data_IF_550440219643
#
_entry.id   IF_550440219643
#
_cell.length_a   1.000
_cell.length_b   1.000
_cell.length_c   1.000
_cell.angle_alpha   90.00
_cell.angle_beta   90.00
_cell.angle_gamma   90.00
#
_symmetry.space_group_name_H-M   'P 1'
#
loop_
_entity.id
_entity.type
_entity.pdbx_description
1 polymer ?
#
# COMPACT_ATOMS: atom_id res chain seq x y z
N UNK A 1 16.01 -40.82 -2.76
CA UNK A 1 15.73 -39.71 -3.88
C UNK A 1 14.91 -38.65 -3.74
N UNK A 2 13.19 -39.29 -4.15
CA UNK A 2 12.40 -38.79 -3.66
C UNK A 2 12.22 -37.53 -2.52
N UNK A 3 12.41 -38.21 -1.45
CA UNK A 3 12.62 -36.90 0.38
C UNK A 3 13.71 -36.00 -0.11
N UNK A 4 14.84 -36.22 -0.84
CA UNK A 4 15.88 -34.98 -0.79
C UNK A 4 15.19 -33.84 -1.90
N UNK A 5 14.46 -34.38 -3.12
CA UNK A 5 13.62 -33.20 -3.79
C UNK A 5 12.26 -33.06 -3.70
N UNK A 6 11.71 -33.74 -2.29
CA UNK A 6 10.69 -33.24 -1.69
C UNK A 6 11.39 -32.02 -0.50
N UNK A 7 12.33 -32.27 0.04
CA UNK A 7 13.30 -30.99 1.17
C UNK A 7 13.53 -29.40 0.39
N UNK A 8 14.05 -30.35 -1.00
CA UNK A 8 14.31 -29.41 -1.94
C UNK A 8 12.96 -28.03 -2.39
N UNK A 9 12.29 -28.79 -2.12
CA UNK A 9 11.39 -28.14 -2.87
C UNK A 9 10.25 -27.36 -2.09
N UNK A 10 10.31 -28.08 -0.80
CA UNK A 10 9.75 -27.41 0.69
C UNK A 10 10.78 -26.01 0.65
N UNK A 11 11.73 -26.24 0.91
CA UNK A 11 12.59 -24.97 1.07
C UNK A 11 12.74 -24.42 -0.27
N UNK A 12 12.52 -24.52 -1.21
CA UNK A 12 12.30 -23.25 -2.37
C UNK A 12 10.79 -22.58 -2.11
N UNK A 13 9.90 -23.61 -1.89
CA UNK A 13 8.49 -22.55 -1.59
C UNK A 13 8.57 -21.54 -0.41
N UNK A 14 8.98 -22.45 0.54
CA UNK A 14 9.58 -21.36 1.95
C UNK A 14 10.35 -19.96 1.66
N UNK A 15 11.16 -20.10 0.96
CA UNK A 15 12.20 -19.00 0.75
C UNK A 15 11.58 -18.51 -0.26
N UNK A 16 10.61 -19.10 -1.32
CA UNK A 16 9.74 -18.45 -2.34
C UNK A 16 8.83 -17.45 -1.35
N UNK A 17 8.27 -17.62 -0.65
CA UNK A 17 6.80 -17.72 0.26
C UNK A 17 7.46 -16.09 1.01
N UNK A 18 8.53 -16.41 1.95
CA UNK A 18 9.31 -15.85 2.68
C UNK A 18 9.78 -14.19 1.94
N UNK A 19 10.40 -14.21 0.87
CA UNK A 19 10.97 -13.38 0.62
C UNK A 19 10.28 -12.78 -0.69
N UNK A 20 8.89 -13.25 -1.78
CA UNK A 20 8.23 -12.42 -2.22
C UNK A 20 6.86 -12.60 -1.84
N UNK A 21 6.36 -13.56 -1.57
CA UNK A 21 4.83 -13.61 -0.72
C UNK A 21 4.47 -12.71 -0.13
N UNK A 22 5.44 -12.89 1.44
CA UNK A 22 5.64 -12.00 2.87
C UNK A 22 5.91 -10.54 2.54
N UNK A 23 6.52 -10.26 1.09
CA UNK A 23 7.01 -8.98 1.22
C UNK A 23 6.34 -8.54 -0.25
N UNK A 24 5.49 -7.54 0.08
CA UNK A 24 4.73 -7.07 -1.32
C UNK A 24 5.78 -5.90 -1.59
N UNK A 25 6.63 -5.22 -1.75
CA UNK A 25 7.63 -4.18 -2.67
C UNK A 25 8.56 -5.35 -3.44
N UNK A 26 8.73 -6.39 -2.79
CA UNK A 26 9.72 -7.82 -3.64
C UNK A 26 8.48 -8.20 -4.87
N UNK A 27 8.07 -8.84 -4.56
CA UNK A 27 7.24 -8.96 -5.51
C UNK A 27 6.80 -8.33 -6.65
N UNK A 28 6.50 -6.88 -6.31
CA UNK A 28 6.36 -5.85 -7.09
C UNK A 28 7.57 -5.66 -7.96
N UNK A 29 9.05 -5.64 -7.68
CA UNK A 29 10.20 -5.44 -8.34
C UNK A 29 10.24 -6.09 -9.05
N UNK A 30 9.91 -7.49 -8.51
CA UNK A 30 10.66 -8.76 -9.30
C UNK A 30 9.20 -8.87 -10.52
N UNK A 31 8.02 -8.49 -10.65
CA UNK A 31 6.92 -8.28 -11.42
C UNK A 31 7.39 -7.36 -12.71
N UNK A 32 8.24 -6.13 -12.03
CA UNK A 32 8.71 -5.24 -13.37
C UNK A 32 9.69 -5.61 -14.12
N UNK A 33 10.89 -6.02 -12.94
CA UNK A 33 12.17 -6.63 -13.21
C UNK A 33 11.93 -7.99 -14.72
N UNK A 34 11.26 -8.80 -14.16
CA UNK A 34 10.87 -9.82 -14.97
C UNK A 34 9.95 -9.55 -16.51
N UNK A 35 9.17 -8.49 -16.51
CA UNK A 35 8.48 -7.95 -17.76
C UNK A 35 9.66 -7.09 -18.50
N UNK A 36 10.15 -6.26 -17.69
CA UNK A 36 11.68 -5.44 -18.78
C UNK A 36 12.28 -6.62 -19.03
N UNK A 37 12.89 -7.53 -18.55
CA UNK A 37 13.97 -8.46 -19.14
C UNK A 37 13.33 -9.00 -20.16
N UNK A 38 12.21 -9.71 -20.04
CA UNK A 38 10.94 -10.48 -21.08
C UNK A 38 11.24 -9.57 -21.83
N UNK A 39 10.85 -8.31 -22.26
CA UNK A 39 10.93 -7.31 -23.67
C UNK A 39 12.48 -6.76 -24.03
N UNK A 40 13.26 -6.48 -23.12
CA UNK A 40 14.64 -6.03 -23.68
C UNK A 40 15.63 -7.05 -23.97
N UNK A 41 15.57 -8.47 -23.46
CA UNK A 41 16.33 -8.91 -24.27
C UNK A 41 16.16 -9.51 -25.55
N UNK A 42 14.73 -9.85 -25.76
CA UNK A 42 14.05 -10.00 -27.23
C UNK A 42 14.73 -8.78 -28.25
N UNK A 43 14.25 -7.85 -27.70
CA UNK A 43 14.45 -6.63 -28.67
C UNK A 43 16.36 -6.46 -28.79
N UNK A 44 16.71 -7.07 -27.93
CA UNK A 44 18.45 -6.32 -28.52
C UNK A 44 18.94 -7.56 -28.78
N UNK A 45 18.46 -8.89 -28.95
CA UNK A 45 19.15 -9.60 -28.92
C UNK A 45 18.82 -10.41 -30.54
N UNK A 46 17.54 -10.11 -30.94
CA UNK A 46 16.87 -10.40 -32.35
C UNK A 46 16.53 -9.22 -33.20
N UNK A 47 16.17 -8.24 -32.91
CA UNK A 47 15.56 -6.82 -33.65
C UNK A 47 16.78 -5.91 -33.58
N UNK A 48 17.95 -6.53 -33.15
CA UNK A 48 19.23 -5.18 -32.84
C UNK A 48 18.71 -3.70 -32.63
N UNK A 49 17.54 -3.49 -32.03
CA UNK A 49 16.91 -2.33 -32.21
C UNK A 49 16.95 -1.69 -30.51
N UNK A 50 17.75 -1.15 -29.77
CA UNK A 50 17.81 -0.56 -28.07
C UNK A 50 16.81 0.25 -28.29
N UNK A 51 16.17 1.41 -29.14
CA UNK A 51 14.61 2.09 -28.74
C UNK A 51 13.67 1.20 -28.52
N UNK A 52 13.61 0.17 -29.72
CA UNK A 52 11.88 -0.60 -28.97
C UNK A 52 12.24 -1.42 -28.35
N UNK A 53 13.42 -2.11 -27.86
CA UNK A 53 13.65 -2.37 -26.39
C UNK A 53 13.25 -1.03 -25.07
N UNK A 54 13.73 -0.13 -25.35
CA UNK A 54 14.03 0.84 -24.56
C UNK A 54 12.60 1.31 -23.98
N UNK A 55 11.58 1.41 -24.92
CA UNK A 55 10.29 2.22 -25.58
C UNK A 55 8.96 1.17 -24.58
N UNK A 56 9.22 0.12 -25.02
CA UNK A 56 8.75 -1.18 -24.29
C UNK A 56 8.57 -1.42 -22.34
N UNK A 57 10.29 -1.16 -22.32
CA UNK A 57 10.23 -0.58 -21.30
C UNK A 57 10.04 0.08 -20.26
N UNK A 58 9.92 1.54 -20.95
CA UNK A 58 8.80 2.39 -20.41
C UNK A 58 7.41 2.18 -19.96
N UNK A 59 6.92 1.76 -21.19
CA UNK A 59 5.41 1.51 -20.96
C UNK A 59 5.26 0.46 -19.66
N UNK A 60 6.05 -0.94 -19.47
CA UNK A 60 5.80 -1.64 -18.00
C UNK A 60 5.96 -0.62 -17.23
N UNK A 61 7.42 0.54 -17.11
CA UNK A 61 6.88 1.37 -16.29
C UNK A 61 5.98 2.08 -15.71
N UNK A 62 5.66 2.64 -17.02
CA UNK A 62 4.21 3.39 -16.80
C UNK A 62 3.58 2.68 -15.99
N UNK A 63 3.06 1.35 -16.15
CA UNK A 63 1.83 1.12 -16.24
C UNK A 63 2.14 -0.09 -14.76
N UNK A 64 3.29 -0.13 -14.25
CA UNK A 64 3.84 -0.66 -12.76
C UNK A 64 3.49 0.62 -11.90
N UNK A 65 3.80 1.90 -12.09
CA UNK A 65 3.83 2.96 -11.20
C UNK A 65 2.21 3.33 -11.17
N UNK A 66 2.00 2.97 -12.15
CA UNK A 66 0.16 3.53 -12.09
C UNK A 66 -0.73 2.24 -11.55
N UNK A 67 -0.53 0.78 -11.49
CA UNK A 67 -0.48 0.23 -10.90
C UNK A 67 -1.43 0.19 -9.49
N UNK A 68 -2.70 0.16 -9.10
CA UNK A 68 -3.25 -0.25 -7.44
C UNK A 68 -3.89 -1.62 -7.29
N UNK A 69 -3.26 -1.92 -6.61
CA UNK A 69 -3.68 -3.27 -5.64
C UNK A 69 -5.26 -3.38 -5.68
N UNK A 70 -6.26 -4.00 -6.96
CA UNK A 70 -7.46 -4.29 -6.18
C UNK A 70 -7.80 -5.96 -6.58
N UNK A 71 -9.19 -5.90 -6.74
CA UNK A 71 -9.57 -7.02 -7.15
C UNK A 71 -9.71 -7.30 -8.45
N UNK A 72 -9.20 -8.74 -8.83
CA UNK A 72 -8.85 -9.34 -10.20
C UNK A 72 -9.44 -8.40 -10.99
N UNK A 73 -11.31 -8.35 -10.54
CA UNK A 73 -11.95 -7.73 -12.43
C UNK A 73 -11.79 -6.18 -12.23
N UNK A 74 -11.51 -5.52 -11.04
CA UNK A 74 -11.12 -4.44 -10.93
C UNK A 74 -10.12 -3.83 -11.47
N UNK A 75 -8.61 -4.90 -11.32
CA UNK A 75 -7.57 -4.49 -12.52
C UNK A 75 -7.62 -4.73 -13.95
N UNK A 76 -8.97 -5.78 -14.19
CA UNK A 76 -8.86 -5.39 -15.71
C UNK A 76 -9.48 -4.21 -16.28
N UNK A 77 -10.74 -4.10 -15.52
CA UNK A 77 -11.33 -2.57 -15.95
C UNK A 77 -10.06 -1.48 -15.91
N UNK A 78 -9.34 -1.23 -14.69
CA UNK A 78 -7.92 -0.18 -14.72
C UNK A 78 -7.29 -0.23 -15.95
N UNK A 79 -6.44 -1.20 -15.85
CA UNK A 79 -6.05 -1.92 -17.26
C UNK A 79 -6.36 -1.61 -18.71
N UNK A 80 -7.46 -1.72 -18.82
CA UNK A 80 -8.14 -1.45 -20.28
C UNK A 80 -8.35 -0.21 -19.89
N UNK A 81 -8.64 0.50 -19.06
CA UNK A 81 -8.89 2.00 -19.40
C UNK A 81 -7.60 2.41 -19.69
N UNK A 82 -6.32 2.22 -18.59
CA UNK A 82 -4.80 2.91 -18.67
C UNK A 82 -4.31 2.70 -20.42
N UNK A 83 -4.43 1.48 -20.79
CA UNK A 83 -3.80 0.88 -22.19
C UNK A 83 -4.29 1.79 -23.16
N UNK A 84 -5.84 2.33 -23.46
CA UNK A 84 -6.82 2.75 -24.42
C UNK A 84 -6.17 4.20 -23.95
N UNK A 85 -6.16 5.28 -22.61
CA UNK A 85 -5.77 6.13 -22.12
C UNK A 85 -4.37 6.77 -22.73
N UNK A 86 -3.09 5.47 -22.57
CA UNK A 86 -1.92 5.26 -23.04
C UNK A 86 -1.39 5.59 -24.50
N UNK A 87 -2.39 4.83 -25.46
CA UNK A 87 -2.47 4.49 -26.64
C UNK A 87 -2.92 6.16 -27.19
N UNK A 88 -4.24 7.00 -26.64
CA UNK A 88 -4.09 8.03 -26.91
C UNK A 88 -3.71 9.44 -26.46
N UNK A 89 -3.12 9.09 -25.07
CA UNK A 89 -2.23 10.24 -24.90
C UNK A 89 -0.86 10.09 -25.82
N UNK A 90 -0.35 9.09 -25.56
CA UNK A 90 0.34 8.82 -27.02
C UNK A 90 1.17 9.39 -28.47
N UNK A 91 -0.04 8.67 -29.05
CA UNK A 91 -0.66 9.26 -30.03
C UNK A 91 -1.05 11.13 -30.38
N UNK A 92 -2.05 11.55 -29.25
CA UNK A 92 -2.19 13.13 -29.49
C UNK A 92 -1.01 13.64 -28.96
N UNK A 93 0.10 13.07 -28.08
CA UNK A 93 1.44 13.64 -27.92
C UNK A 93 2.40 14.24 -29.24
N UNK A 94 2.49 12.80 -29.99
CA UNK A 94 3.53 12.59 -31.41
C UNK A 94 2.84 13.59 -32.75
N UNK A 95 1.37 13.57 -32.56
CA UNK A 95 0.59 14.24 -33.45
C UNK A 95 0.86 15.76 -33.09
N UNK A 96 1.01 16.31 -31.84
CA UNK A 96 0.50 17.69 -31.88
C UNK A 96 2.38 18.10 -31.56
N UNK A 97 3.21 17.34 -31.29
CA UNK A 97 4.27 17.95 -30.75
C UNK A 97 5.42 19.16 -32.45
N UNK A 98 5.20 18.46 -33.46
CA UNK A 98 5.69 19.40 -34.52
C UNK A 98 5.04 20.53 -34.27
N UNK A 99 4.38 21.08 -33.45
CA UNK A 99 3.48 22.12 -33.82
C UNK A 99 3.61 23.21 -32.47
N UNK A 100 4.62 23.92 -31.73
CA UNK A 100 4.65 24.06 -30.19
C UNK A 100 3.46 24.85 -29.80
N UNK A 101 3.26 25.62 -30.32
CA UNK A 101 1.74 26.58 -29.91
C UNK A 101 0.60 25.08 -29.58
N UNK A 102 0.62 24.68 -30.45
CA UNK A 102 -0.47 23.54 -30.18
C UNK A 102 -0.48 22.53 -29.24
N UNK A 103 0.30 21.88 -28.86
CA UNK A 103 1.63 21.33 -28.20
C UNK A 103 1.51 21.77 -26.95
N UNK A 104 1.86 23.33 -26.58
CA UNK A 104 1.72 23.51 -25.36
C UNK A 104 0.08 23.74 -24.74
N UNK A 105 -0.75 24.11 -25.39
CA UNK A 105 -2.46 23.85 -25.05
C UNK A 105 -2.64 22.48 -24.75
N UNK A 106 -2.36 21.83 -25.49
CA UNK A 106 -2.62 20.93 -25.60
C UNK A 106 -2.26 19.47 -24.47
N UNK A 107 -1.17 19.94 -23.95
CA UNK A 107 -0.06 19.92 -22.92
C UNK A 107 -0.97 20.23 -21.63
N UNK A 108 -1.48 21.95 -21.67
CA UNK A 108 -1.84 21.81 -20.77
C UNK A 108 -3.15 21.78 -20.18
N UNK A 109 -3.97 21.47 -21.09
CA UNK A 109 -5.23 20.55 -21.09
C UNK A 109 -4.99 19.42 -20.54
N UNK A 110 -4.15 18.52 -21.36
CA UNK A 110 -4.46 16.95 -20.79
C UNK A 110 -3.51 16.83 -19.14
N UNK A 111 -2.60 17.56 -19.21
CA UNK A 111 -1.81 17.82 -17.47
C UNK A 111 -3.02 18.09 -16.62
N UNK A 112 -4.14 19.61 -16.87
CA UNK A 112 -5.19 19.40 -16.16
C UNK A 112 -6.28 18.40 -15.84
N UNK A 113 -6.98 17.84 -16.88
CA UNK A 113 -7.63 17.00 -17.14
C UNK A 113 -7.65 15.39 -16.72
N UNK A 114 -6.00 14.90 -16.57
CA UNK A 114 -5.65 13.88 -16.27
C UNK A 114 -5.55 14.17 -15.01
N UNK A 115 -5.17 14.70 -14.21
CA UNK A 115 -4.81 15.44 -12.49
C UNK A 115 -5.97 15.27 -11.96
N UNK A 116 -6.93 16.20 -12.51
CA UNK A 116 -8.08 15.95 -11.86
C UNK A 116 -8.90 14.55 -12.11
N UNK A 117 -9.62 13.94 -13.11
CA UNK A 117 -9.49 12.64 -13.28
C UNK A 117 -8.87 11.79 -12.40
N UNK A 118 -7.83 12.11 -12.27
CA UNK A 118 -7.27 10.86 -11.31
C UNK A 118 -8.26 11.76 -9.97
N UNK A 119 -8.79 12.29 -9.02
CA UNK A 119 -9.00 12.68 -8.11
C UNK A 119 -10.50 11.45 -7.96
N UNK A 120 -11.04 11.23 -8.93
CA UNK A 120 -12.57 10.83 -8.91
C UNK A 120 -12.17 9.24 -7.66
N UNK A 121 -11.49 8.07 -8.00
CA UNK A 121 -10.83 7.14 -6.68
C UNK A 121 -9.53 7.16 -7.08
N UNK A 122 -9.13 6.35 -6.03
CA UNK A 122 -7.90 5.69 -5.69
C UNK A 122 -7.11 4.76 -7.34
N UNK A 123 -8.43 4.15 -8.02
CA UNK A 123 -7.72 3.38 -9.25
C UNK A 123 -7.83 4.48 -10.71
N UNK A 124 -8.18 5.05 -10.54
CA UNK A 124 -7.72 6.38 -11.36
C UNK A 124 -6.59 7.15 -11.47
N UNK A 125 -6.30 7.28 -9.98
CA UNK A 125 -5.81 8.12 -9.36
C UNK A 125 -3.94 7.39 -10.40
N UNK A 126 -4.01 6.10 -10.26
CA UNK A 126 -2.37 5.35 -10.93
C UNK A 126 -2.68 5.18 -12.34
N UNK A 127 -3.77 5.67 -13.17
CA UNK A 127 -4.07 5.13 -14.05
C UNK A 127 -3.80 6.52 -15.09
N UNK A 128 -4.03 7.76 -14.38
CA UNK A 128 -4.13 9.03 -14.56
C UNK A 128 -2.83 9.25 -14.47
N UNK A 129 -2.12 9.38 -13.54
CA UNK A 129 -0.12 9.41 -13.20
C UNK A 129 0.34 8.61 -14.22
N UNK A 130 -0.17 7.29 -14.81
CA UNK A 130 1.00 6.86 -15.81
C UNK A 130 0.80 7.27 -16.44
N UNK A 131 -0.36 7.70 -17.26
CA UNK A 131 -0.79 8.41 -18.80
C UNK A 131 -0.01 9.65 -18.82
N UNK A 132 0.52 10.57 -17.50
CA UNK A 132 1.25 11.50 -17.53
C UNK A 132 2.72 11.59 -17.40
N UNK A 133 3.53 10.29 -17.00
CA UNK A 133 4.20 9.55 -17.78
C UNK A 133 4.58 9.24 -19.01
N UNK A 134 3.80 9.07 -19.93
CA UNK A 134 3.19 8.15 -20.94
C UNK A 134 3.59 9.42 -21.85
N UNK A 135 2.99 10.62 -21.25
CA UNK A 135 3.10 11.50 -22.22
C UNK A 135 4.70 12.09 -21.90
N UNK A 136 5.31 12.36 -21.29
CA UNK A 136 6.55 12.78 -20.99
C UNK A 136 7.00 11.28 -21.38
N UNK A 137 7.20 10.40 -21.30
CA UNK A 137 8.09 9.20 -22.38
C UNK A 137 8.05 9.83 -23.83
N UNK A 138 6.56 9.82 -24.28
CA UNK A 138 6.74 10.08 -25.31
C UNK A 138 7.58 11.05 -25.97
N UNK A 139 7.42 12.23 -25.31
CA UNK A 139 8.11 13.59 -25.84
C UNK A 139 9.88 13.07 -25.80
N UNK A 140 10.23 12.19 -24.87
CA UNK A 140 11.85 12.20 -24.88
C UNK A 140 11.97 10.70 -25.98
N UNK A 141 10.86 10.26 -27.02
CA UNK A 141 11.86 9.27 -27.71
C UNK A 141 11.19 9.98 -29.41
N UNK A 142 10.65 11.20 -29.32
CA UNK A 142 10.14 11.11 -30.54
C UNK A 142 10.68 11.19 -31.45
N UNK A 143 11.72 11.66 -31.53
CA UNK A 143 12.58 11.92 -32.38
C UNK A 143 13.54 11.04 -32.92
N UNK A 144 13.20 9.53 -32.26
CA UNK A 144 14.11 8.20 -32.39
C UNK A 144 13.02 7.15 -33.56
N UNK A 145 11.81 8.03 -33.82
CA UNK A 145 10.64 7.23 -33.99
C UNK A 145 10.12 7.35 -35.57
N UNK A 146 9.94 6.75 -36.76
CA UNK A 146 10.12 6.99 -38.09
C UNK A 146 8.60 6.98 -38.09
N UNK A 147 7.52 6.92 -37.64
CA UNK A 147 6.01 7.17 -37.64
C UNK A 147 5.53 7.63 -36.52
N UNK A 148 4.82 8.26 -36.38
CA UNK A 148 4.04 9.12 -35.63
C UNK A 148 3.36 7.88 -34.47
N UNK A 149 2.82 6.58 -34.70
CA UNK A 149 1.86 5.28 -34.10
C UNK A 149 2.92 4.76 -33.68
N UNK A 150 4.33 4.72 -33.82
CA UNK A 150 4.79 3.47 -33.93
C UNK A 150 5.63 3.57 -32.08
N UNK A 151 5.77 4.63 -31.76
CA UNK A 151 6.28 4.60 -30.09
C UNK A 151 4.75 4.48 -29.34
N UNK A 152 3.72 5.04 -29.59
CA UNK A 152 2.19 4.93 -29.12
C UNK A 152 1.93 3.45 -28.78
N UNK A 153 2.68 2.60 -30.17
CA UNK A 153 2.09 1.25 -30.29
C UNK A 153 2.94 0.56 -29.05
N UNK A 154 4.45 0.67 -29.39
CA UNK A 154 5.34 0.56 -28.45
C UNK A 154 5.14 0.70 -26.83
N UNK A 155 4.95 1.81 -26.53
CA UNK A 155 4.26 2.17 -25.15
C UNK A 155 3.17 1.35 -24.22
N UNK A 156 2.13 1.54 -25.39
CA UNK A 156 0.99 0.39 -24.88
C UNK A 156 1.13 -1.08 -25.13
N UNK A 157 2.15 -1.50 -25.63
CA UNK A 157 2.67 -2.92 -25.58
C UNK A 157 2.95 -3.26 -24.51
N UNK A 158 4.50 -2.44 -24.24
CA UNK A 158 5.34 -2.81 -22.87
C UNK A 158 4.24 -2.70 -21.57
N UNK A 159 3.57 -1.32 -21.55
CA UNK A 159 2.24 -1.82 -20.24
C UNK A 159 1.42 -2.91 -20.67
N UNK A 160 0.97 -3.26 -21.54
CA UNK A 160 -0.29 -4.75 -21.94
C UNK A 160 0.75 -5.91 -21.05
N UNK A 161 2.47 -6.02 -21.67
CA UNK A 161 2.94 -7.03 -21.22
C UNK A 161 2.61 -7.41 -19.89
N UNK A 162 3.16 -6.27 -19.02
CA UNK A 162 2.98 -5.61 -17.56
C UNK A 162 1.90 -6.12 -17.09
N UNK A 163 1.04 -5.53 -17.53
CA UNK A 163 -1.13 -6.18 -16.96
C UNK A 163 -0.97 -7.78 -17.01
N UNK A 164 -0.87 -7.86 -18.17
CA UNK A 164 -0.88 -9.22 -18.14
C UNK A 164 0.03 -10.45 -17.67
N UNK A 165 1.06 -9.89 -17.17
CA UNK A 165 2.01 -10.87 -15.96
C UNK A 165 0.97 -10.57 -15.14
N UNK A 166 0.65 -9.25 -14.25
CA UNK A 166 0.50 -8.82 -12.92
C UNK A 166 -1.16 -9.36 -12.71
N UNK A 167 -1.84 -9.46 -13.38
CA UNK A 167 -3.62 -9.90 -13.63
C UNK A 167 -3.22 -11.10 -13.42
N UNK A 168 -2.19 -12.24 -13.73
CA UNK A 168 -1.80 -13.35 -13.88
C UNK A 168 -1.67 -14.46 -12.41
N UNK A 169 -0.76 -13.06 -12.08
CA UNK A 169 -0.21 -13.50 -10.63
C UNK A 169 -1.30 -12.98 -9.20
N UNK A 170 -2.36 -12.24 -9.61
CA UNK A 170 -3.60 -11.59 -9.21
C UNK A 170 -4.76 -12.71 -9.22
N UNK A 171 -5.09 -13.88 -10.47
CA UNK A 171 -5.97 -14.64 -10.40
C UNK A 171 -5.48 -15.64 -9.22
N UNK A 172 -3.96 -16.11 -9.55
CA UNK A 172 -3.70 -17.03 -8.84
C UNK A 172 -3.71 -16.95 -6.90
N UNK A 173 -3.77 -15.81 -6.68
CA UNK A 173 -4.27 -14.91 -5.16
C UNK A 173 -4.70 -13.63 -5.11
N UNK A 174 -6.35 -14.13 -5.47
CA UNK A 174 -7.43 -13.02 -5.54
C UNK A 174 -6.79 -11.93 -4.28
N UNK A 175 -6.87 -12.90 -3.07
CA UNK A 175 -7.23 -12.09 -1.77
C UNK A 175 -6.38 -11.75 -1.02
N UNK A 176 -4.98 -11.93 -1.65
CA UNK A 176 -3.71 -12.01 -0.90
C UNK A 176 -3.58 -10.44 0.03
N UNK A 177 -4.01 -9.32 -1.22
CA UNK A 177 -4.48 -7.99 -0.64
C UNK A 177 -5.28 -7.79 0.59
N UNK A 178 -6.16 -8.35 0.68
CA UNK A 178 -7.18 -8.33 1.99
C UNK A 178 -6.06 -9.12 3.29
N UNK A 179 -5.68 -9.89 2.96
CA UNK A 179 -4.55 -11.22 4.37
C UNK A 179 -3.66 -9.85 4.67
N UNK A 180 -3.17 -9.34 3.53
CA UNK A 180 -1.43 -8.25 3.70
C UNK A 180 -2.27 -7.52 4.61
N UNK A 181 -3.37 -7.01 4.33
CA UNK A 181 -4.09 -5.61 5.04
C UNK A 181 -3.93 -6.08 6.31
N UNK A 182 -5.30 -6.82 6.47
CA UNK A 182 -5.66 -7.38 7.65
C UNK A 182 -4.25 -7.73 8.91
N UNK A 183 -3.38 -8.29 8.28
CA UNK A 183 -2.07 -8.87 9.16
C UNK A 183 -1.93 -7.59 9.63
N UNK A 184 -1.22 -6.53 8.83
CA UNK A 184 -0.68 -5.34 9.62
C UNK A 184 -1.59 -4.58 10.40
N UNK A 185 -3.70 -5.01 10.15
CA UNK A 185 -4.11 -4.33 11.02
C UNK A 185 -4.09 -4.94 12.65
N UNK A 186 -3.59 -6.22 12.49
CA UNK A 186 -3.58 -7.19 13.82
C UNK A 186 -2.39 -6.81 14.49
N UNK A 187 -1.03 -7.17 13.47
CA UNK A 187 0.27 -6.55 13.98
C UNK A 187 0.56 -5.16 14.50
N UNK A 188 -0.78 -3.87 13.97
CA UNK A 188 -0.67 -2.83 14.90
C UNK A 188 -1.41 -2.47 16.03
N UNK A 189 -2.27 -3.74 16.16
CA UNK A 189 -3.16 -3.59 17.75
C UNK A 189 -2.26 -4.62 18.39
N UNK A 190 -1.58 -5.41 18.01
CA UNK A 190 -0.73 -6.44 19.06
C UNK A 190 0.78 -5.00 19.37
N UNK A 191 1.18 -4.44 18.44
CA UNK A 191 1.89 -3.34 19.17
C UNK A 191 1.32 -2.10 20.07
N UNK A 192 0.23 -2.29 19.89
CA UNK A 192 -0.32 -1.33 20.51
C UNK A 192 -0.46 -1.47 22.38
N UNK A 193 -1.42 -3.04 22.08
CA UNK A 193 -1.64 -3.74 23.12
C UNK A 193 0.00 -4.00 23.97
N UNK A 194 0.57 -4.33 23.46
CA UNK A 194 1.78 -4.50 24.10
C UNK A 194 2.90 -3.38 24.88
N UNK A 195 2.82 -2.04 23.85
CA UNK A 195 2.99 -0.97 24.55
C UNK A 195 1.96 -0.79 25.48
N UNK A 196 0.95 -0.91 25.51
CA UNK A 196 -0.68 -0.55 26.20
C UNK A 196 0.09 -1.22 28.19
N UNK A 197 0.53 -2.22 27.56
CA UNK A 197 1.09 -3.41 28.86
C UNK A 197 1.93 -2.96 29.86
N UNK A 198 2.86 -1.91 29.34
CA UNK A 198 4.02 -0.87 29.91
C UNK A 198 3.47 0.04 31.03
N UNK A 199 2.15 0.13 30.92
CA UNK A 199 1.44 1.03 32.42
C UNK A 199 0.88 0.17 33.07
N UNK A 200 1.54 -1.06 33.25
CA UNK A 200 1.13 -1.81 34.20
C UNK A 200 2.30 -2.70 34.73
N UNK A 201 3.07 -2.05 35.87
CA UNK A 201 2.81 -1.05 36.29
C UNK A 201 3.20 0.15 35.84
N UNK A 202 2.34 1.61 36.39
CA UNK A 202 2.63 2.90 35.50
C UNK A 202 3.66 3.93 36.20
N UNK A 203 4.46 4.78 35.56
CA UNK A 203 5.55 5.11 36.04
C UNK A 203 5.01 6.67 35.46
N UNK A 204 4.79 7.61 36.48
CA UNK A 204 4.47 8.73 36.45
C UNK A 204 5.53 9.73 34.81
N UNK A 205 6.76 9.51 35.39
CA UNK A 205 7.82 10.04 34.58
C UNK A 205 7.60 9.42 33.08
N UNK A 206 7.19 8.75 32.66
CA UNK A 206 7.05 7.43 31.81
C UNK A 206 5.78 7.58 30.63
N UNK A 207 5.02 8.34 31.69
CA UNK A 207 3.58 7.78 31.56
C UNK A 207 3.36 9.09 30.03
N UNK A 208 3.84 10.40 30.27
CA UNK A 208 3.03 11.39 29.12
C UNK A 208 4.03 10.32 27.75
N UNK A 209 5.26 9.98 27.68
CA UNK A 209 5.84 9.76 26.75
C UNK A 209 5.06 8.47 25.90
N UNK A 210 4.80 7.29 26.81
CA UNK A 210 3.73 6.67 26.51
C UNK A 210 2.30 6.53 25.67
N UNK A 211 1.82 7.58 26.98
CA UNK A 211 0.44 8.05 25.99
C UNK A 211 0.78 8.77 24.72
N UNK A 212 1.67 9.64 24.26
CA UNK A 212 1.94 10.16 23.27
C UNK A 212 2.15 8.86 22.30
N UNK A 213 2.83 8.26 21.92
CA UNK A 213 3.52 7.07 22.05
C UNK A 213 1.77 5.92 21.11
N UNK A 214 1.22 6.12 22.40
CA UNK A 214 -0.13 5.27 22.30
C UNK A 214 -1.09 6.09 21.31
N UNK A 215 -1.04 7.55 21.19
CA UNK A 215 -1.90 8.03 20.23
C UNK A 215 -1.81 7.91 18.90
N UNK A 216 0.20 8.06 19.00
CA UNK A 216 0.36 7.77 17.52
C UNK A 216 0.12 6.37 16.63
N UNK A 217 0.09 5.22 17.58
CA UNK A 217 0.26 3.64 17.78
C UNK A 217 -1.47 3.69 17.22
N UNK A 218 -2.49 4.35 17.99
CA UNK A 218 -4.37 4.68 18.01
C UNK A 218 -4.18 5.11 16.17
N UNK A 219 -3.75 6.27 16.25
CA UNK A 219 -3.78 6.51 15.31
C UNK A 219 -3.77 5.82 13.71
N UNK A 220 -2.31 5.20 13.17
CA UNK A 220 -2.14 4.31 12.47
C UNK A 220 -2.97 3.42 12.53
N UNK A 221 -3.01 2.47 13.23
CA UNK A 221 -4.24 1.44 13.72
C UNK A 221 -5.43 2.20 13.23
N UNK A 222 -6.15 2.69 13.56
CA UNK A 222 -7.29 3.44 13.08
C UNK A 222 -7.27 3.45 11.22
N UNK A 223 -6.32 4.50 10.77
CA UNK A 223 -5.95 4.65 9.84
C UNK A 223 -5.80 3.10 8.76
N UNK A 224 -4.90 2.06 9.30
CA UNK A 224 -5.07 0.55 8.96
C UNK A 224 -6.70 0.14 8.71
N UNK A 225 -7.36 -0.01 9.42
CA UNK A 225 -8.92 -0.69 9.96
C UNK A 225 -9.67 0.15 8.35
N UNK A 226 -9.29 1.16 8.11
CA UNK A 226 -9.79 2.20 7.32
C UNK A 226 -9.47 1.62 6.11
N UNK A 227 -8.07 1.44 5.69
CA UNK A 227 -7.43 1.14 4.70
C UNK A 227 -8.27 -0.49 4.13
N UNK A 228 -8.16 -1.44 4.84
CA UNK A 228 -8.70 -2.62 5.11
C UNK A 228 -10.62 -2.53 4.97
N UNK A 229 -11.27 -1.50 5.31
CA UNK A 229 -12.48 -1.64 5.38
C UNK A 229 -13.14 -0.93 3.78
N UNK A 230 -11.66 0.25 2.77
CA UNK A 230 -11.92 0.32 1.65
C UNK A 230 -11.84 -0.49 0.55
N UNK A 231 -10.79 -1.81 1.13
CA UNK A 231 -10.45 -2.62 -0.03
C UNK A 231 -11.55 -3.69 -0.05
N UNK A 232 -12.58 -3.71 1.56
CA UNK A 232 -13.32 -4.69 1.22
C UNK A 232 -14.12 -4.25 0.62
N UNK A 233 -14.50 -3.24 0.35
CA UNK A 233 -15.66 -2.31 -0.16
C UNK A 233 -15.43 -2.41 -1.69
N UNK A 234 -14.04 -2.54 -2.36
CA UNK A 234 -13.82 -2.44 -3.46
C UNK A 234 -13.50 -4.17 -3.81
N UNK A 235 -13.58 -4.72 -3.18
CA UNK A 235 -13.43 -6.64 -3.46
C UNK A 235 -15.45 -6.79 -3.78
N UNK A 236 -16.11 -6.16 -2.71
CA UNK A 236 -17.45 -6.11 -2.68
C UNK A 236 -18.31 -5.91 -4.24
N UNK A 237 -18.21 -4.50 -4.40
CA UNK A 237 -18.51 -4.18 -5.94
C UNK A 237 -18.29 -5.24 -6.84
N UNK A 238 -16.98 -5.79 -6.72
CA UNK A 238 -16.46 -6.59 -8.45
C UNK A 238 -16.40 -8.29 -7.76
N UNK A 239 -17.65 -8.97 -6.50
CA UNK A 239 -17.94 -10.11 -6.35
C UNK A 239 -18.87 -10.90 -6.80
N UNK A 240 -19.13 -11.94 -7.23
CA UNK A 240 -20.10 -12.79 -7.53
C UNK A 240 -20.80 -13.02 -6.58
N UNK A 241 -22.07 -13.54 -6.30
CA UNK A 241 -22.84 -14.56 -5.62
C UNK A 241 -21.66 -15.89 -5.26
N UNK A 242 -21.36 -16.66 -5.82
CA UNK A 242 -20.47 -17.65 -5.49
C UNK A 242 -18.49 -16.97 -4.45
N UNK A 243 -18.68 -15.69 -4.96
CA UNK A 243 -17.23 -14.88 -4.69
C UNK A 243 -17.66 -15.05 -3.06
N UNK A 244 -18.69 -14.35 -2.61
CA UNK A 244 -19.33 -13.71 -1.31
C UNK A 244 -19.37 -14.71 -0.09
N UNK A 245 -19.51 -15.54 -0.45
CA UNK A 245 -18.58 -16.75 1.23
C UNK A 245 -17.64 -16.27 1.43
N UNK A 246 -16.62 -16.36 0.93
CA UNK A 246 -15.28 -15.97 1.12
C UNK A 246 -14.91 -14.63 1.76
N UNK A 247 -15.78 -14.15 0.91
CA UNK A 247 -15.60 -12.21 1.42
C UNK A 247 -16.28 -12.33 2.83
N UNK A 248 -17.03 -13.04 3.75
CA UNK A 248 -17.50 -12.94 4.68
C UNK A 248 -16.43 -13.26 5.48
N UNK A 249 -15.78 -14.28 5.42
CA UNK A 249 -14.68 -14.50 6.20
C UNK A 249 -13.83 -13.43 6.36
N UNK A 250 -13.33 -12.40 5.15
CA UNK A 250 -12.66 -11.15 5.83
C UNK A 250 -13.62 -10.75 6.55
N UNK A 251 -14.22 -10.18 5.86
CA UNK A 251 -15.75 -9.17 6.95
C UNK A 251 -15.14 -9.11 8.13
N UNK A 252 -15.66 -10.91 8.27
CA UNK A 252 -15.67 -11.29 10.32
C UNK A 252 -14.16 -11.19 10.38
N UNK A 253 -13.14 -11.13 10.13
CA UNK A 253 -11.57 -10.81 10.49
C UNK A 253 -11.44 -8.99 10.61
N UNK A 254 -12.23 -8.54 9.75
CA UNK A 254 -12.15 -6.78 10.11
C UNK A 254 -13.39 -6.04 11.30
N UNK A 255 -14.05 -7.42 11.56
CA UNK A 255 -15.26 -6.82 12.56
C UNK A 255 -14.27 -6.99 13.83
N UNK A 256 -13.90 -8.37 13.88
CA UNK A 256 -12.94 -8.63 15.29
C UNK A 256 -11.68 -7.23 15.36
N UNK A 257 -11.18 -6.91 13.87
CA UNK A 257 -9.57 -5.65 14.17
C UNK A 257 -10.49 -5.14 14.81
N UNK A 258 -11.81 -4.51 14.36
CA UNK A 258 -12.53 -3.31 15.07
C UNK A 258 -13.35 -3.41 16.36
N UNK A 259 -13.67 -4.44 16.68
CA UNK A 259 -14.00 -4.75 17.97
C UNK A 259 -12.92 -4.77 19.26
N UNK A 260 -11.66 -5.48 18.88
CA UNK A 260 -10.81 -5.38 19.28
C UNK A 260 -10.29 -4.42 19.90
N UNK A 261 -9.91 -3.78 18.85
CA UNK A 261 -9.45 -2.21 18.51
C UNK A 261 -10.54 -1.12 19.84
N UNK A 262 -11.44 -1.10 19.50
CA UNK A 262 -12.38 -0.68 20.55
C UNK A 262 -12.17 -0.86 22.01
N UNK A 263 -12.47 -2.45 22.42
CA UNK A 263 -11.88 -2.79 23.09
C UNK A 263 -10.56 -1.98 24.01
N UNK A 264 -9.70 -2.65 23.44
CA UNK A 264 -7.75 -1.93 23.27
C UNK A 264 -8.10 -0.28 23.71
N UNK A 265 -8.94 0.23 23.13
CA UNK A 265 -8.77 1.72 23.55
C UNK A 265 -9.78 2.03 24.67
N UNK A 266 -10.79 1.46 24.68
CA UNK A 266 -11.64 1.59 26.49
C UNK A 266 -10.87 1.11 27.66
N UNK A 267 -10.41 2.32 28.34
CA UNK A 267 -9.67 1.91 29.15
C UNK A 267 -9.77 3.63 30.36
N UNK A 268 -10.28 3.57 31.18
CA UNK A 268 -10.24 4.44 31.96
C UNK A 268 -9.06 5.24 32.27
N UNK A 269 -8.91 6.59 32.51
CA UNK A 269 -7.26 6.92 32.26
C UNK A 269 -6.69 6.85 33.53
N UNK A 270 -6.52 6.39 34.45
CA UNK A 270 -6.45 6.26 35.67
C UNK A 270 -5.60 5.24 36.03
N UNK A 271 -4.40 4.75 35.09
CA UNK A 271 -3.10 3.46 35.92
C UNK A 271 -2.45 4.26 36.42
N UNK A 272 -2.04 5.38 37.00
CA UNK A 272 -1.75 6.43 38.04
C UNK A 272 -1.71 5.64 39.57
N UNK A 273 -3.47 6.09 39.50
CA UNK A 273 -3.83 5.15 40.80
C UNK A 273 -4.02 4.03 40.88
N UNK A 274 -4.43 3.23 39.84
CA UNK A 274 -4.34 1.75 39.99
C UNK A 274 -2.95 1.53 40.65
N UNK A 275 -1.87 1.93 39.95
CA UNK A 275 -0.28 1.49 40.67
C UNK A 275 0.37 1.78 41.87
N UNK A 276 -0.45 3.29 42.59
CA UNK A 276 -0.45 3.51 43.86
C UNK A 276 -1.41 3.15 44.55
N UNK A 277 -2.65 2.97 44.03
CA UNK A 277 -4.05 2.59 45.31
C UNK A 277 -4.21 0.91 45.28
N UNK A 278 -3.67 0.39 44.33
CA UNK A 278 -3.61 -1.13 44.58
C UNK A 278 -2.20 -1.98 45.38
N UNK A 279 -2.80 -2.29 46.31
CA UNK A 279 -1.09 -2.62 47.53
C UNK A 279 -0.35 -4.03 47.13
N UNK A 280 -1.45 -4.65 45.91
CA UNK A 280 -1.13 -5.87 45.30
C UNK A 280 0.13 -5.75 44.46
N UNK A 281 0.90 -5.49 44.20
CA UNK A 281 2.10 -5.43 42.78
C UNK A 281 1.67 -6.52 42.31
N UNK A 282 1.59 -7.87 42.29
CA UNK A 282 2.00 -8.86 41.65
C UNK A 282 0.41 -9.14 40.98
N UNK A 283 -0.61 -8.61 41.10
CA UNK A 283 -1.47 -8.22 40.43
C UNK A 283 -1.56 -7.64 39.57
N UNK A 284 -1.23 -6.09 39.72
CA UNK A 284 -0.91 -5.32 38.58
C UNK A 284 0.17 -5.71 37.49
N UNK A 285 1.09 -6.19 37.73
CA UNK A 285 1.97 -7.08 37.33
C UNK A 285 1.55 -8.24 36.12
N UNK A 286 0.66 -8.87 37.01
CA UNK A 286 0.50 -9.59 36.60
C UNK A 286 -0.96 -9.36 35.39
N UNK A 287 -1.65 -7.84 35.15
CA UNK A 287 -2.68 -7.60 34.21
C UNK A 287 -1.51 -7.33 32.88
N UNK A 288 -0.49 -6.79 33.34
CA UNK A 288 0.67 -6.15 32.27
C UNK A 288 1.64 -7.21 31.63
N UNK A 289 1.64 -8.18 32.40
CA UNK A 289 1.52 -9.82 31.53
C UNK A 289 0.40 -10.43 30.59
N UNK A 290 -0.97 -10.55 31.36
CA UNK A 290 -1.98 -10.77 30.54
C UNK A 290 -2.17 -10.10 29.06
N UNK A 291 -1.37 -8.50 29.41
CA UNK A 291 -1.70 -8.08 27.93
C UNK A 291 -0.70 -8.36 27.35
N UNK A 292 0.65 -8.67 27.59
CA UNK A 292 1.79 -9.25 26.86
C UNK A 292 1.57 -10.24 25.58
N UNK A 293 0.70 -10.92 26.91
CA UNK A 293 0.49 -12.41 26.38
C UNK A 293 -0.77 -12.17 24.81
N UNK A 294 -1.65 -11.45 25.31
CA UNK A 294 -2.47 -11.11 24.51
C UNK A 294 -1.91 -10.63 23.18
N UNK A 295 -0.89 -9.54 23.35
CA UNK A 295 -0.19 -9.01 22.23
C UNK A 295 0.30 -9.96 21.32
N UNK A 296 1.14 -11.39 22.06
CA UNK A 296 1.49 -12.49 21.20
C UNK A 296 0.81 -12.58 20.73
N UNK A 297 -0.33 -13.23 20.86
CA UNK A 297 -1.14 -13.92 20.42
C UNK A 297 -1.94 -13.67 19.33
N UNK A 298 -2.23 -11.90 19.34
CA UNK A 298 -2.73 -11.23 18.04
C UNK A 298 -1.57 -11.13 16.97
N UNK A 299 0.05 -10.98 16.93
CA UNK A 299 0.74 -10.93 16.63
C UNK A 299 1.07 -12.50 15.71
N UNK A 300 0.68 -13.31 16.48
CA UNK A 300 0.41 -14.87 15.87
C UNK A 300 -0.59 -14.98 14.80
N UNK A 301 -1.82 -14.82 15.52
CA UNK A 301 -2.65 -14.72 14.24
C UNK A 301 -2.57 -13.38 13.13
N UNK A 302 -1.81 -12.53 13.37
CA UNK A 302 -1.22 -11.89 11.92
C UNK A 302 -0.59 -12.40 10.81
N UNK A 303 0.45 -13.28 11.56
CA UNK A 303 1.18 -14.09 11.10
C UNK A 303 0.48 -15.12 10.19
N UNK A 304 0.01 -15.89 10.83
CA UNK A 304 -0.81 -17.05 10.13
C UNK A 304 -1.58 -16.44 9.14
N UNK A 305 -1.87 -15.25 9.07
CA UNK A 305 -2.79 -14.92 7.77
C UNK A 305 -1.68 -14.56 6.20
N UNK A 306 -0.55 -14.60 7.10
CA UNK A 306 0.61 -13.95 5.45
C UNK A 306 1.13 -15.93 5.54
N UNK A 307 1.10 -16.52 6.69
CA UNK A 307 2.26 -17.51 6.34
C UNK A 307 0.88 -18.93 5.70
N UNK A 308 0.09 -18.70 5.99
CA UNK A 308 -1.19 -19.58 5.48
C UNK A 308 -1.19 -20.91 6.18
N UNK A 309 -0.31 -20.33 7.32
CA UNK A 309 -0.70 -21.66 8.88
C UNK A 309 -1.83 -21.37 9.50
N UNK A 310 -2.66 -22.68 9.79
CA UNK A 310 -3.36 -22.13 10.91
C UNK A 310 -3.05 -21.48 12.23
N UNK A 311 -3.42 -21.08 12.50
CA UNK A 311 -3.44 -20.23 14.12
C UNK A 311 -3.91 -21.51 15.49
N UNK A 312 -2.89 -21.44 15.67
CA UNK A 312 -2.97 -21.87 17.24
C UNK A 312 -2.61 -21.07 18.80
N UNK A 313 -3.96 -21.06 19.28
CA UNK A 313 -4.17 -20.26 20.06
C UNK A 313 -3.13 -20.72 21.39
N UNK A 314 -2.35 -19.65 22.09
CA UNK A 314 -1.39 -20.34 22.91
C UNK A 314 -2.18 -20.71 24.25
N UNK A 315 -1.35 -21.72 24.54
CA UNK A 315 -1.93 -21.92 26.01
C UNK A 315 -1.46 -21.06 27.35
N UNK A 316 0.01 -20.35 26.65
CA UNK A 316 0.39 -19.29 27.67
C UNK A 316 -0.95 -18.62 28.40
N UNK A 317 -0.89 -17.95 27.15
CA UNK A 317 -2.45 -16.78 27.22
C UNK A 317 -3.31 -17.23 28.13
N UNK A 318 -3.81 -18.94 28.13
CA UNK A 318 -4.97 -19.56 28.63
C UNK A 318 -5.17 -19.68 30.00
N UNK A 319 -3.39 -20.18 30.47
CA UNK A 319 -2.97 -20.09 31.89
C UNK A 319 -2.48 -18.66 32.67
N UNK A 320 -2.50 -17.47 31.84
CA UNK A 320 -2.23 -16.55 32.16
C UNK A 320 -3.65 -15.82 32.70
N UNK A 321 -4.42 -15.77 31.47
CA UNK A 321 -5.69 -15.51 32.20
C UNK A 321 -6.81 -16.47 33.16
N UNK A 322 -6.68 -17.84 33.38
CA UNK A 322 -6.66 -18.34 34.67
C UNK A 322 -5.86 -18.30 35.86
N UNK A 323 -4.78 -17.82 36.01
CA UNK A 323 -4.04 -17.56 36.91
C UNK A 323 -4.90 -16.10 37.77
N UNK A 324 -4.99 -14.82 36.55
CA UNK A 324 -5.28 -13.43 37.13
C UNK A 324 -7.09 -13.82 37.75
N UNK A 325 -7.64 -14.77 37.08
CA UNK A 325 -8.72 -14.78 37.42
C UNK A 325 -8.44 -15.38 39.41
N UNK A 326 -8.29 -16.08 39.17
CA UNK A 326 -7.65 -16.53 40.75
C UNK A 326 -7.43 -15.06 41.99
N UNK A 327 -6.00 -14.20 41.58
CA UNK A 327 -5.47 -13.46 41.76
C UNK A 327 -6.52 -12.33 42.29
N UNK A 328 -7.32 -12.01 40.96
CA UNK A 328 -8.37 -11.04 41.28
C UNK A 328 -9.38 -11.79 42.40
N UNK A 329 -9.79 -12.57 42.02
CA UNK A 329 -10.74 -13.41 43.08
C UNK A 329 -10.50 -13.38 45.03
N UNK A 330 -9.37 -13.46 44.98
CA UNK A 330 -8.63 -13.41 46.44
C UNK A 330 -8.50 -11.79 46.52
N UNK A 331 -8.86 -10.83 45.70
CA UNK A 331 -8.72 -9.36 45.96
C UNK A 331 -10.66 -8.57 45.96
N UNK A 332 -11.59 -9.99 46.24
CA UNK A 332 -12.32 -9.33 46.35
C UNK A 332 -13.31 -8.34 47.14
N UNK A 333 -12.83 -8.00 48.28
CA UNK A 333 -13.10 -7.33 49.41
C UNK A 333 -12.42 -5.90 49.53
N UNK A 334 -11.57 -5.75 48.33
CA UNK A 334 -10.34 -4.34 48.80
C UNK A 334 -11.27 -3.12 47.66
N UNK A 335 -10.87 -2.52 48.10
CA UNK A 335 -11.84 -0.84 47.35
C UNK A 335 -12.01 -1.02 45.44
N UNK A 336 -10.64 -1.40 45.27
CA UNK A 336 -10.59 -1.37 43.57
C UNK A 336 -11.05 -2.57 42.89
N UNK A 337 -10.94 -3.48 43.71
CA UNK A 337 -11.97 -4.90 42.91
C UNK A 337 -13.08 -4.50 41.64
N UNK A 338 -13.61 -3.55 41.93
CA UNK A 338 -15.18 -3.59 41.01
C UNK A 338 -14.18 -2.89 39.24
N UNK A 339 -12.84 -2.07 39.42
CA UNK A 339 -12.36 -1.33 38.65
C UNK A 339 -11.70 -2.21 37.96
N UNK A 340 -10.60 -3.24 38.64
CA UNK A 340 -9.83 -4.59 38.29
C UNK A 340 -10.53 -5.69 37.66
N UNK A 341 -11.85 -5.50 38.33
CA UNK A 341 -12.92 -6.86 37.48
C UNK A 341 -13.37 -6.23 36.11
N UNK A 342 -13.81 -4.76 36.40
CA UNK A 342 -14.08 -4.39 34.86
C UNK A 342 -12.93 -5.18 33.58
N UNK A 343 -11.55 -4.20 34.18
CA UNK A 343 -9.94 -4.28 33.34
C UNK A 343 -10.27 -6.13 32.86
N UNK A 344 -10.41 -6.82 33.79
CA UNK A 344 -10.20 -8.40 33.93
C UNK A 344 -11.26 -9.19 32.69
N UNK A 345 -12.64 -8.32 32.64
CA UNK A 345 -13.48 -8.93 31.94
C UNK A 345 -13.58 -8.38 30.56
N UNK A 346 -12.80 -7.01 30.02
CA UNK A 346 -12.33 -6.29 29.10
C UNK A 346 -11.18 -7.60 28.05
N UNK A 347 -10.17 -7.49 29.20
CA UNK A 347 -8.71 -8.51 28.75
C UNK A 347 -9.34 -9.56 28.78
N UNK A 348 -10.50 -10.74 28.82
CA UNK A 348 -10.90 -12.06 28.82
C UNK A 348 -12.07 -11.50 27.63
N UNK A 349 -12.44 -10.70 27.56
CA UNK A 349 -13.34 -10.38 26.21
C UNK A 349 -12.61 -10.46 25.26
N UNK A 350 -11.57 -10.19 25.53
CA UNK A 350 -10.54 -9.85 23.71
C UNK A 350 -9.75 -11.03 23.44
N UNK A 351 -9.35 -12.07 25.08
CA UNK A 351 -9.09 -13.36 24.59
C UNK A 351 -10.10 -14.49 23.95
N UNK A 352 -10.92 -14.46 24.25
CA UNK A 352 -12.58 -14.82 23.86
C UNK A 352 -12.87 -14.58 22.64
N UNK A 353 -12.84 -13.53 22.24
CA UNK A 353 -13.03 -12.66 20.99
C UNK A 353 -11.85 -13.80 19.87
N UNK A 354 -11.07 -13.89 20.20
CA UNK A 354 -9.56 -14.04 19.39
C UNK A 354 -10.10 -15.18 19.07
N UNK A 355 -9.90 -16.13 20.25
CA UNK A 355 -10.27 -17.69 20.06
C UNK A 355 -11.21 -18.14 19.79
N UNK A 356 -12.46 -17.46 19.44
CA UNK A 356 -13.81 -17.98 18.66
C UNK A 356 -14.16 -17.71 17.79
N UNK A 357 -13.06 -16.22 17.47
CA UNK A 357 -13.35 -16.15 15.82
C UNK A 357 -12.98 -17.54 15.22
N UNK A 358 -11.89 -18.44 15.08
CA UNK A 358 -11.68 -19.92 14.65
C UNK A 358 -12.74 -20.97 14.68
N UNK A 359 -14.23 -20.70 15.77
CA UNK A 359 -14.78 -21.44 16.01
C UNK A 359 -16.14 -21.57 15.61
N UNK A 360 -16.69 -20.41 15.57
CA UNK A 360 -18.40 -19.69 15.34
C UNK A 360 -18.26 -19.21 14.03
N UNK A 361 -18.48 -20.37 12.82
CA UNK A 361 -18.56 -19.75 11.50
C UNK A 361 -20.18 -19.29 11.72
N UNK A 362 -20.77 -18.02 13.02
CA UNK A 362 -22.36 -17.66 13.11
C UNK A 362 -21.98 -17.09 11.31
N UNK A 363 -23.40 -17.26 10.85
CA UNK A 363 -23.92 -16.14 9.80
C UNK A 363 -23.89 -14.88 10.59
N UNK A 364 -23.04 -14.24 10.02
CA UNK A 364 -23.24 -12.67 10.07
C UNK A 364 -24.10 -12.44 8.97
N UNK A 365 -25.36 -11.08 9.03
CA UNK A 365 -26.23 -10.73 7.99
C UNK A 365 -25.21 -9.78 7.12
N UNK A 366 -24.33 -10.05 5.96
CA UNK A 366 -23.34 -9.28 5.77
C UNK A 366 -24.14 -8.54 4.25
N UNK A 367 -25.50 -9.10 4.43
CA UNK A 367 -26.51 -8.43 2.95
C UNK A 367 -26.14 -6.99 2.87
N UNK A 368 -26.53 -6.10 3.76
CA UNK A 368 -26.24 -4.65 3.78
C UNK A 368 -24.68 -3.98 2.97
N UNK A 369 -23.68 -4.73 3.55
CA UNK A 369 -22.23 -4.49 3.29
C UNK A 369 -22.07 -5.22 1.90
N UNK A 370 -22.38 -6.28 1.42
CA UNK A 370 -21.84 -6.75 -0.35
C UNK A 370 -22.03 -5.79 -1.20
N UNK A 371 -23.11 -4.57 -0.97
CA UNK A 371 -23.83 -3.32 -1.71
C UNK A 371 -23.50 -2.17 -1.49
N UNK A 372 -22.04 -2.19 -0.38
CA UNK A 372 -21.01 -1.07 -0.81
C UNK A 372 -20.54 -0.87 -1.22
N UNK A 373 -20.06 0.27 -1.85
CA UNK A 373 -19.08 0.92 -2.42
C UNK A 373 -18.15 1.86 -2.01
N UNK A 374 -16.74 1.73 -2.35
CA UNK A 374 -15.60 2.59 -2.36
C UNK A 374 -16.08 3.91 -2.42
N UNK A 375 -16.16 4.84 -1.73
CA UNK A 375 -16.57 6.54 -2.27
C UNK A 375 -15.94 7.53 -2.87
N UNK A 376 -16.26 7.88 -4.01
CA UNK A 376 -16.16 8.13 -5.31
C UNK A 376 -16.48 10.09 -5.04
N UNK A 377 -15.44 10.40 -5.76
CA UNK A 377 -15.62 11.89 -5.27
C UNK A 377 -16.16 12.40 -6.51
N UNK A 378 -17.22 13.34 -6.41
CA UNK A 378 -17.74 13.50 -8.03
C UNK A 378 -16.83 14.97 -8.44
N UNK A 379 -17.04 15.24 -9.67
CA UNK A 379 -16.40 15.70 -10.39
C UNK A 379 -16.66 17.38 -10.18
N UNK A 380 -17.94 17.61 -9.72
CA UNK A 380 -18.05 18.91 -9.30
C UNK A 380 -17.37 19.20 -8.41
N UNK A 381 -17.30 18.56 -7.20
CA UNK A 381 -16.39 18.54 -5.87
C UNK A 381 -14.86 18.96 -6.30
N UNK A 382 -14.57 18.07 -7.07
CA UNK A 382 -12.79 18.05 -7.57
C UNK A 382 -12.61 19.45 -8.20
N UNK A 383 -13.73 20.44 -8.90
CA UNK A 383 -13.39 21.55 -9.89
C UNK A 383 -13.85 22.62 -8.79
N UNK A 384 -13.80 22.57 -7.21
CA UNK A 384 -13.74 23.34 -6.59
C UNK A 384 -12.68 24.19 -6.19
N UNK A 385 -11.83 25.07 -6.40
CA UNK A 385 -10.60 25.92 -6.51
C UNK A 385 -10.11 25.60 -4.64
N UNK A 386 -11.10 25.69 -3.93
CA UNK A 386 -10.70 25.06 -2.32
C UNK A 386 -10.11 23.29 -2.33
N UNK A 387 -10.61 22.65 -3.67
CA UNK A 387 -10.51 21.27 -3.20
C UNK A 387 -9.10 21.15 -3.63
N UNK A 388 -8.11 20.57 -2.56
CA UNK A 388 -6.56 20.06 -2.67
C UNK A 388 -6.28 19.62 -3.96
N UNK A 389 -6.87 19.09 -4.24
CA UNK A 389 -6.74 18.26 -6.33
C UNK A 389 -6.78 19.29 -6.91
N UNK A 390 -7.68 20.28 -6.65
CA UNK A 390 -8.05 21.19 -7.93
C UNK A 390 -6.50 21.99 -8.03
N UNK A 391 -5.91 22.77 -6.45
CA UNK A 391 -4.83 23.42 -6.64
C UNK A 391 -3.61 22.66 -6.59
N UNK A 392 -3.62 21.27 -6.73
CA UNK A 392 -2.37 20.46 -7.14
C UNK A 392 -2.92 20.28 -8.58
N UNK A 393 -3.93 20.65 -9.74
CA UNK A 393 -3.93 20.14 -10.87
C UNK A 393 -3.10 21.43 -11.75
N UNK A 394 -3.72 22.32 -11.21
CA UNK A 394 -3.35 23.90 -11.46
C UNK A 394 -1.20 24.20 -11.29
N UNK A 395 -1.34 23.54 -10.41
CA UNK A 395 0.28 24.13 -9.97
C UNK A 395 1.04 23.16 -11.05
N UNK A 396 0.57 21.88 -11.26
CA UNK A 396 1.28 21.02 -11.91
C UNK A 396 0.88 21.64 -13.54
N UNK A 397 -0.34 22.11 -14.04
CA UNK A 397 -0.18 22.44 -15.43
C UNK A 397 0.57 23.34 -15.62
N UNK A 398 0.40 24.48 -14.79
CA UNK A 398 1.64 25.86 -14.83
C UNK A 398 3.03 25.30 -14.85
N UNK A 399 3.62 24.56 -13.56
CA UNK A 399 4.80 23.91 -13.94
C UNK A 399 5.16 23.40 -14.99
N UNK A 400 4.09 22.38 -15.68
CA UNK A 400 4.42 21.72 -17.04
C UNK A 400 4.20 23.04 -18.32
N UNK A 401 3.99 23.52 -18.26
CA UNK A 401 3.32 24.98 -19.13
C UNK A 401 4.91 25.80 -19.44
N UNK A 402 4.95 26.75 -18.26
CA UNK A 402 6.52 27.21 -17.82
C UNK A 402 7.81 26.29 -18.15
N UNK A 403 7.74 25.05 -18.09
CA UNK A 403 8.60 24.08 -18.02
C UNK A 403 9.10 23.77 -19.84
N UNK A 404 7.71 23.52 -20.24
CA UNK A 404 7.94 23.38 -22.01
C UNK A 404 8.29 24.95 -22.49
N UNK A 405 7.70 26.13 -21.90
CA UNK A 405 8.43 27.35 -22.33
C UNK A 405 9.65 27.66 -22.59
N UNK A 406 10.42 27.28 -21.46
CA UNK A 406 11.82 27.14 -20.73
C UNK A 406 12.29 26.72 -21.73
N UNK A 407 11.95 24.99 -22.34
CA UNK A 407 12.63 24.19 -23.14
C UNK A 407 12.37 24.84 -24.11
N UNK A 408 11.21 25.38 -24.94
CA UNK A 408 11.46 25.91 -26.51
C UNK A 408 12.35 27.23 -26.39
N UNK A 409 12.50 28.07 -25.49
CA UNK A 409 13.25 29.18 -25.19
C UNK A 409 14.61 29.09 -25.46
N UNK A 410 15.23 28.10 -24.82
CA UNK A 410 16.67 27.92 -24.21
C UNK A 410 17.07 26.69 -25.60
N UNK A 411 16.31 25.92 -26.15
CA UNK A 411 16.78 24.58 -27.01
C UNK A 411 17.31 23.51 -26.08
N UNK A 412 16.98 23.36 -25.25
CA UNK A 412 17.36 21.99 -24.26
C UNK A 412 17.33 20.66 -24.84
N UNK A 413 18.36 20.31 -25.31
CA UNK A 413 18.55 18.57 -25.74
C UNK A 413 17.34 17.66 -25.12
N UNK A 414 17.51 17.90 -23.36
CA UNK A 414 16.73 17.29 -22.68
C UNK A 414 15.71 17.80 -21.91
N UNK A 415 15.33 18.48 -22.56
CA UNK A 415 14.17 19.66 -21.95
C UNK A 415 12.57 18.83 -20.99
N UNK A 416 12.43 17.12 -21.73
CA UNK A 416 11.49 17.04 -21.33
C UNK A 416 11.93 16.30 -19.93
N UNK A 417 12.73 15.93 -19.11
CA UNK A 417 13.32 16.03 -17.89
C UNK A 417 12.99 17.04 -16.81
N UNK A 418 12.28 17.94 -17.31
CA UNK A 418 12.29 19.21 -16.64
C UNK A 418 10.26 19.11 -15.73
N UNK A 419 9.71 18.59 -16.98
CA UNK A 419 8.26 17.80 -17.27
C UNK A 419 8.57 16.44 -16.27
N UNK A 420 9.54 15.70 -16.60
CA UNK A 420 9.28 14.50 -15.49
C UNK A 420 9.58 14.81 -13.85
N UNK A 421 10.34 15.18 -14.02
CA UNK A 421 10.87 16.05 -12.48
C UNK A 421 9.78 16.86 -11.79
N UNK A 422 9.16 17.47 -12.44
CA UNK A 422 7.69 18.06 -12.10
C UNK A 422 6.75 17.56 -11.71
N UNK A 423 6.76 16.33 -12.69
CA UNK A 423 5.90 15.43 -11.92
C UNK A 423 5.61 14.36 -11.23
N UNK A 424 7.20 14.03 -10.52
CA UNK A 424 7.84 13.33 -9.66
C UNK A 424 7.47 13.93 -8.19
N UNK A 425 8.08 14.95 -8.20
CA UNK A 425 8.29 16.04 -7.16
C UNK A 425 7.12 17.19 -6.64
N UNK A 426 5.90 16.89 -7.35
CA UNK A 426 4.75 18.11 -7.55
C UNK A 426 4.16 16.80 -6.27
N UNK A 427 3.76 17.33 -4.87
CA UNK A 427 2.56 16.94 -4.41
C UNK A 427 1.78 17.50 -3.99
N UNK A 428 0.42 17.01 -3.26
CA UNK A 428 -0.73 17.74 -3.17
C UNK A 428 -0.64 18.96 -1.96
N UNK A 429 0.62 18.20 -0.82
CA UNK A 429 0.69 19.12 -0.02
C UNK A 429 2.12 19.42 -0.20
N UNK A 430 2.32 20.92 0.59
CA UNK A 430 4.12 21.44 0.50
C UNK A 430 4.66 20.59 0.95
N UNK A 431 4.32 20.01 2.78
CA UNK A 431 5.70 19.20 3.23
C UNK A 431 5.72 17.62 2.28
N UNK A 432 4.69 17.05 1.70
CA UNK A 432 5.57 15.97 0.70
C UNK A 432 6.14 16.59 -0.39
N UNK A 433 5.47 17.81 -0.91
CA UNK A 433 6.52 18.46 -2.52
C UNK A 433 8.06 18.87 -1.63
N UNK A 434 8.74 19.03 -0.81
CA UNK A 434 9.22 19.52 -0.11
C UNK A 434 10.34 17.94 -0.11
N UNK A 435 9.90 17.41 1.09
CA UNK A 435 10.30 15.99 1.00
C UNK A 435 10.95 15.08 -0.41
N UNK A 436 9.97 15.47 -1.63
CA UNK A 436 10.37 14.66 -2.66
C UNK A 436 11.47 15.49 -3.40
N UNK A 437 11.44 16.79 -3.16
CA UNK A 437 12.05 17.63 -3.75
C UNK A 437 14.03 17.27 -3.46
N UNK A 438 13.47 17.53 -2.16
CA UNK A 438 15.30 16.68 -1.15
C UNK A 438 15.56 15.21 -1.67
N UNK A 439 14.43 14.40 -1.77
CA UNK A 439 14.59 12.62 -2.57
C UNK A 439 15.23 13.26 -3.55
N UNK A 440 15.27 13.73 -4.44
CA UNK A 440 15.11 13.64 -6.12
C UNK A 440 16.79 14.57 -6.10
N UNK A 441 16.92 15.73 -5.23
CA UNK A 441 17.98 16.52 -5.18
C UNK A 441 19.18 15.10 -4.85
N UNK A 442 19.05 14.79 -4.12
CA UNK A 442 20.22 13.81 -2.96
C UNK A 442 20.34 12.34 -4.34
N UNK A 443 18.87 11.93 -4.40
CA UNK A 443 19.13 10.68 -5.64
C UNK A 443 19.87 10.98 -6.83
N UNK A 444 19.86 12.65 -7.23
CA UNK A 444 20.50 12.88 -8.38
C UNK A 444 22.09 13.09 -8.19
N UNK A 445 22.24 13.30 -7.33
CA UNK A 445 23.90 13.56 -6.63
C UNK A 445 24.50 12.24 -6.72
N UNK A 446 24.30 11.62 -5.73
CA UNK A 446 24.25 10.17 -5.45
C UNK A 446 24.38 9.74 -6.79
N UNK A 447 23.54 9.63 -7.83
CA UNK A 447 22.99 9.02 -9.00
C UNK A 447 24.23 9.39 -10.06
N UNK A 448 24.70 10.79 -10.19
CA UNK A 448 25.86 11.22 -10.89
C UNK A 448 27.15 10.66 -10.33
N UNK A 449 27.13 11.04 -9.26
CA UNK A 449 28.49 10.62 -8.28
C UNK A 449 28.59 8.82 -8.68
N UNK A 450 28.07 7.94 -8.64
CA UNK A 450 27.90 6.34 -9.15
C UNK A 450 28.02 6.69 -10.23
N UNK A 451 27.01 7.02 -11.27
CA UNK A 451 27.43 6.81 -12.46
C UNK A 451 29.06 7.12 -13.27
N UNK A 452 29.18 8.33 -12.78
CA UNK A 452 30.42 8.38 -12.79
C UNK A 452 31.87 7.49 -12.69
N UNK A 453 31.66 7.05 -11.14
CA UNK A 453 32.38 6.05 -11.08
C UNK A 453 32.51 4.76 -11.48
N UNK A 454 31.09 4.48 -11.70
CA UNK A 454 30.61 2.78 -12.87
C UNK A 454 31.56 3.21 -13.64
N UNK A 455 31.20 4.18 -15.07
CA UNK A 455 31.86 4.80 -16.00
C UNK A 455 33.43 4.39 -15.83
N UNK A 456 34.33 5.04 -14.98
CA UNK A 456 35.57 4.64 -14.88
C UNK A 456 35.48 3.32 -14.45
N UNK A 457 34.77 2.99 -14.11
CA UNK A 457 35.43 1.25 -13.80
C UNK A 457 35.12 0.17 -14.63
N UNK A 458 33.96 0.82 -15.32
CA UNK A 458 33.37 -0.04 -16.79
C UNK A 458 35.00 0.26 -18.21
N UNK A 459 35.49 -0.67 -18.72
CA UNK A 459 36.51 -1.04 -19.44
C UNK A 459 35.93 0.28 -20.79
N UNK A 460 35.90 1.25 -21.37
CA UNK A 460 35.09 1.81 -21.94
C UNK A 460 36.29 1.10 -23.18
N UNK A 461 35.14 0.45 -24.30
CA UNK A 461 36.10 -0.13 -25.29
C UNK A 461 36.41 0.96 -26.02
N UNK A 462 38.01 1.21 -26.18
CA UNK A 462 38.42 1.61 -27.38
C UNK A 462 38.61 1.36 -28.72
N UNK A 463 37.87 1.76 -29.46
CA UNK A 463 37.46 1.50 -30.90
C UNK A 463 37.41 2.33 -31.92
#
# INVERSE_FOLDING_TARGET
MKTRVSNIKSNIDSIWSNLFWKNPPHLWALKVSLSIAFLLLPAELLLHNSFVGTTLALGVVAMALGETDVHPRGRMKSASIALLLFLFTSGITQLTLPYPVLFAIVLGIMAFALVLVGGIDSRLQGVTFGALLILVYTMLGADNSDSWYQQSLLLTTGALCYSVVSILLLYHRPYRLLNDHLSYGFRYLAEYIELKASLFPSNPTMQRSIRTQLAQKNTRLAQQIEVCKNDLYSYSEESSPETQPLLSDYYRKWFLLQEMQERAISSHEQYDLLSEQVKNNELIEGFGQLMRELAKAIAQYAESMISGEAYRHPLSLRWTVTAMQRMLEDEKEESHYLTLSLLMRNLTGLEKSLRENLVTASPIDLSAFYNRKPERKGLRELFKPAHPRFRFAVRLTLGWMLGYGMMQLLHFEKGAWILLTSLIVFQQTYSATRMRLFHRVLGTLLGVILGVTLAQLLPTQAG
#
